data_IF_329459118860
#
_entry.id   IF_329459118860
#
_cell.length_a   1.000
_cell.length_b   1.000
_cell.length_c   1.000
_cell.angle_alpha   90.00
_cell.angle_beta   90.00
_cell.angle_gamma   90.00
#
_symmetry.space_group_name_H-M   'P 1'
#
loop_
_entity.id
_entity.type
_entity.pdbx_description
1 polymer ?
#
# COMPACT_ATOMS: atom_id res chain seq x y z
N UNK A 1 19.23 -4.48 -10.34
CA UNK A 1 17.92 -3.77 -10.29
C UNK A 1 16.92 -4.72 -9.00
N UNK A 2 17.51 -3.60 -7.51
CA UNK A 2 16.19 -4.45 -6.77
C UNK A 2 14.95 -4.95 -7.28
N UNK A 3 14.53 -5.71 -6.89
CA UNK A 3 12.94 -5.94 -7.17
C UNK A 3 12.10 -5.61 -6.72
N UNK A 4 11.40 -4.15 -6.19
CA UNK A 4 10.45 -3.71 -5.56
C UNK A 4 9.17 -4.80 -5.16
N UNK A 5 8.05 -4.97 -4.27
CA UNK A 5 6.95 -5.06 -4.24
C UNK A 5 6.26 -3.70 -3.57
N UNK A 6 4.94 -3.92 -4.05
CA UNK A 6 3.89 -2.89 -2.63
C UNK A 6 3.27 -3.69 -2.30
N UNK A 7 2.91 -2.85 -0.90
CA UNK A 7 2.10 -3.44 0.35
C UNK A 7 1.25 -2.69 0.66
N UNK A 8 -0.12 -3.02 0.20
CA UNK A 8 -1.18 -1.54 0.73
C UNK A 8 -1.43 -1.98 2.29
N UNK A 9 -2.56 -0.80 2.77
CA UNK A 9 -3.00 -0.99 4.03
C UNK A 9 -3.93 -2.38 4.11
N UNK A 10 -4.30 -2.86 5.03
CA UNK A 10 -5.14 -3.88 5.57
C UNK A 10 -6.60 -3.60 5.29
N UNK A 11 -7.03 -2.24 4.95
CA UNK A 11 -7.86 -1.38 4.41
C UNK A 11 -9.58 -1.46 5.19
N UNK A 12 -9.48 -1.45 6.55
CA UNK A 12 -10.64 -1.24 7.39
C UNK A 12 -10.89 0.59 7.35
N UNK A 13 -9.70 1.09 7.20
CA UNK A 13 -10.47 2.75 6.99
C UNK A 13 -11.15 3.30 5.33
N UNK A 14 -11.33 4.24 4.99
CA UNK A 14 -11.74 4.96 3.35
C UNK A 14 -10.11 5.27 2.83
N UNK A 15 -9.32 5.84 3.29
CA UNK A 15 -8.05 5.60 2.95
C UNK A 15 -7.17 3.89 3.15
N UNK A 16 -7.59 3.08 3.79
CA UNK A 16 -7.26 2.00 3.71
C UNK A 16 -7.46 1.44 2.39
N UNK A 17 -8.82 1.52 1.97
CA UNK A 17 -9.30 1.54 0.73
C UNK A 17 -9.04 1.89 -0.18
N UNK A 18 -8.49 2.95 -0.60
CA UNK A 18 -8.23 3.59 -1.34
C UNK A 18 -6.39 2.76 -1.51
N UNK A 19 -5.85 2.75 -0.50
CA UNK A 19 -4.22 2.11 -0.87
C UNK A 19 -4.19 0.79 -0.94
N UNK A 20 -5.60 0.26 -1.21
CA UNK A 20 -5.43 -1.64 -1.65
C UNK A 20 -5.59 -1.20 -2.83
N UNK A 21 -6.55 0.02 -3.69
CA UNK A 21 -6.72 -0.03 -4.97
C UNK A 21 -5.58 0.68 -5.80
N UNK A 22 -5.01 1.07 -5.11
CA UNK A 22 -3.52 1.53 -5.83
C UNK A 22 -2.85 1.15 -6.30
N UNK A 23 -2.67 -0.01 -4.97
CA UNK A 23 -1.45 -1.08 -5.12
C UNK A 23 -2.04 -2.36 -6.11
N UNK A 24 -3.55 -2.34 -5.93
CA UNK A 24 -3.79 -3.42 -6.47
C UNK A 24 -3.40 -2.87 -8.43
N UNK A 25 -4.08 -1.71 -8.78
CA UNK A 25 -3.76 -0.92 -10.40
C UNK A 25 -2.65 -0.85 -10.83
N UNK A 26 -1.26 -0.16 -10.03
CA UNK A 26 -0.15 -0.54 -10.26
C UNK A 26 0.14 -1.68 -10.27
N UNK A 27 0.30 -2.65 -9.23
CA UNK A 27 0.49 -4.18 -9.81
C UNK A 27 0.56 -4.98 -10.90
N UNK A 28 -0.71 -4.30 -11.65
CA UNK A 28 -0.88 -4.41 -13.30
C UNK A 28 -0.32 -3.48 -14.26
N UNK A 29 -0.70 -2.00 -13.75
CA UNK A 29 0.26 -1.48 -14.64
C UNK A 29 1.56 -1.80 -14.84
N UNK A 30 2.53 -1.21 -13.85
CA UNK A 30 3.98 -1.60 -13.72
C UNK A 30 4.36 -2.92 -13.55
N UNK A 31 3.87 -3.85 -13.65
CA UNK A 31 4.05 -5.33 -13.63
C UNK A 31 4.81 -5.70 -12.62
N UNK A 32 4.46 -5.24 -10.82
CA UNK A 32 4.96 -5.31 -9.79
C UNK A 32 4.41 -5.64 -8.31
N UNK A 33 5.04 -7.16 -7.92
CA UNK A 33 4.03 -7.41 -7.22
C UNK A 33 3.38 -7.32 -6.07
N UNK A 34 2.54 -6.99 -5.95
CA UNK A 34 1.68 -6.99 -4.43
C UNK A 34 1.42 -8.26 -3.74
N UNK A 35 1.89 -7.74 -2.91
CA UNK A 35 2.11 -7.85 -1.13
C UNK A 35 0.67 -8.20 -0.30
N UNK A 36 0.13 -9.07 -0.04
CA UNK A 36 -1.39 -9.05 0.68
C UNK A 36 -0.97 -9.11 1.90
N UNK A 37 -1.29 -8.07 2.99
CA UNK A 37 -0.67 -7.69 4.05
C UNK A 37 -1.66 -8.73 5.61
N UNK A 38 -2.87 -9.18 4.98
CA UNK A 38 -3.64 -10.15 5.94
C UNK A 38 -2.97 -12.06 6.24
N UNK A 39 -2.76 -11.90 4.62
CA UNK A 39 -1.88 -13.33 4.12
C UNK A 39 -0.56 -13.47 4.96
N UNK A 40 0.42 -12.02 4.71
CA UNK A 40 1.39 -12.23 5.12
C UNK A 40 1.78 -11.90 6.98
N UNK A 41 0.48 -11.30 7.60
CA UNK A 41 0.06 -11.53 8.70
C UNK A 41 0.19 -13.10 9.74
N UNK A 42 -0.86 -13.67 8.59
CA UNK A 42 -1.08 -15.15 8.76
C UNK A 42 -0.15 -16.00 8.60
N UNK A 43 0.92 -15.37 8.18
CA UNK A 43 2.26 -16.32 8.02
C UNK A 43 2.76 -17.41 6.96
N UNK A 44 1.67 -16.65 5.74
CA UNK A 44 1.57 -17.65 4.73
C UNK A 44 2.93 -17.82 4.02
N UNK A 45 3.54 -18.38 4.22
CA UNK A 45 5.25 -19.56 3.32
C UNK A 45 5.44 -18.30 2.16
N UNK A 46 4.56 -18.67 0.95
CA UNK A 46 5.03 -18.00 -0.01
C UNK A 46 4.88 -16.00 -0.25
N UNK A 47 4.64 -15.32 0.90
CA UNK A 47 4.39 -14.16 0.64
C UNK A 47 6.03 -13.61 1.23
N UNK A 48 6.37 -14.78 2.63
CA UNK A 48 7.25 -14.54 3.53
C UNK A 48 8.56 -15.14 2.49
N UNK A 49 8.92 -16.03 2.04
CA UNK A 49 9.54 -16.34 0.73
C UNK A 49 9.61 -14.75 0.26
N UNK A 50 9.14 -14.34 -1.26
CA UNK A 50 8.80 -13.35 -1.48
C UNK A 50 9.72 -12.34 -0.65
N UNK A 51 9.53 -11.56 0.30
CA UNK A 51 9.77 -10.98 1.17
C UNK A 51 11.33 -10.75 1.21
N UNK A 52 11.90 -12.17 1.11
CA UNK A 52 13.36 -12.41 1.70
C UNK A 52 13.92 -11.55 0.56
N UNK A 53 13.62 -11.70 -0.71
CA UNK A 53 13.98 -11.21 -2.41
C UNK A 53 13.77 -9.67 -2.99
N UNK A 54 12.59 -8.77 -1.99
CA UNK A 54 12.21 -7.63 -2.65
C UNK A 54 12.47 -6.78 -1.67
N UNK A 55 12.35 -5.26 -2.27
CA UNK A 55 12.44 -4.94 -1.22
C UNK A 55 10.98 -4.21 -0.93
N UNK A 56 10.19 -3.44 0.08
CA UNK A 56 8.63 -3.13 0.13
C UNK A 56 8.90 -1.59 0.10
N UNK A 57 7.78 -1.30 -1.24
CA UNK A 57 7.22 0.03 -0.71
C UNK A 57 5.64 0.10 -0.07
N UNK A 58 5.47 0.56 1.13
CA UNK A 58 4.34 0.52 1.64
C UNK A 58 3.81 1.69 1.47
N UNK A 59 2.26 1.30 0.73
CA UNK A 59 1.21 2.61 0.55
C UNK A 59 0.02 2.32 2.08
N UNK A 60 0.56 3.17 3.46
CA UNK A 60 -0.59 3.41 4.30
C UNK A 60 -1.84 3.79 4.51
N UNK A 61 -2.48 3.63 5.13
CA UNK A 61 -4.55 4.46 5.38
C UNK A 61 -4.28 5.18 5.91
N UNK A 62 -3.18 5.20 7.46
CA UNK A 62 -3.21 5.48 8.16
C UNK A 62 -1.78 5.85 9.09
N UNK A 63 -1.31 6.75 9.95
CA UNK A 63 -0.42 6.55 10.89
C UNK A 63 -0.28 5.21 11.59
N UNK A 64 -1.31 4.26 12.05
CA UNK A 64 -1.29 3.02 12.19
C UNK A 64 -0.01 2.31 11.77
N UNK A 65 -0.12 2.70 10.41
CA UNK A 65 0.84 1.90 8.90
C UNK A 65 0.74 0.38 9.50
N UNK A 66 -0.52 -0.35 9.49
CA UNK A 66 -0.39 -1.65 9.32
C UNK A 66 0.23 -2.44 8.29
N UNK A 67 0.99 -2.11 7.11
CA UNK A 67 2.09 -2.61 6.17
C UNK A 67 3.27 -3.04 7.26
N UNK A 68 3.95 -1.63 7.52
CA UNK A 68 4.88 -1.30 7.72
C UNK A 68 5.58 -2.32 9.25
N UNK A 69 4.19 -2.48 10.17
CA UNK A 69 3.82 -3.47 11.44
C UNK A 69 4.24 -4.86 11.07
N UNK A 70 3.37 -5.02 9.97
CA UNK A 70 3.28 -6.33 9.56
C UNK A 70 4.64 -6.87 8.82
N UNK A 71 4.68 -6.04 8.39
CA UNK A 71 7.01 -6.18 7.53
C UNK A 71 7.55 -6.58 8.84
N UNK A 72 7.65 -5.79 9.84
CA UNK A 72 8.77 -5.71 10.50
C UNK A 72 8.34 -7.59 12.04
N UNK A 73 6.78 -7.56 12.00
CA UNK A 73 6.74 -8.77 13.09
C UNK A 73 6.75 -9.92 12.11
N UNK A 74 6.77 -9.87 10.50
CA UNK A 74 6.78 -11.31 10.32
C UNK A 74 7.94 -11.61 9.28
N UNK A 75 8.63 -10.62 9.02
CA UNK A 75 9.97 -10.71 7.88
C UNK A 75 11.02 -9.95 8.58
N UNK A 76 11.04 -8.97 9.63
CA UNK A 76 12.25 -8.55 10.64
C UNK A 76 13.10 -7.35 9.24
N UNK A 77 11.94 -7.23 8.70
CA UNK A 77 12.31 -5.73 7.66
C UNK A 77 11.51 -4.27 7.98
N UNK A 78 11.68 -3.43 7.82
CA UNK A 78 11.07 -1.80 7.21
C UNK A 78 11.03 -1.48 5.81
N UNK A 79 9.80 -1.13 5.36
CA UNK A 79 9.74 -0.86 3.99
C UNK A 79 10.74 -0.04 3.77
N UNK A 80 11.23 -0.13 2.29
CA UNK A 80 11.85 1.00 2.00
C UNK A 80 11.97 2.60 1.99
N UNK A 81 10.15 2.50 1.68
CA UNK A 81 9.84 4.22 2.22
C UNK A 81 7.66 3.16 2.40
N UNK A 82 7.20 4.55 2.99
CA UNK A 82 6.27 4.61 2.85
C UNK A 82 5.28 5.54 2.70
N UNK A 83 4.33 5.53 1.80
CA UNK A 83 3.40 6.63 1.09
C UNK A 83 2.03 6.10 1.97
N UNK A 84 1.62 7.40 2.90
CA UNK A 84 0.65 7.89 3.45
C UNK A 84 -0.80 8.20 3.09
N UNK A 85 -1.82 8.04 2.79
CA UNK A 85 -3.17 8.23 2.13
C UNK A 85 -3.32 9.31 2.68
N UNK A 86 -3.20 9.43 4.10
CA UNK A 86 -4.10 10.90 4.82
C UNK A 86 -3.14 11.77 4.68
N UNK A 87 -1.37 11.59 4.45
CA UNK A 87 -0.68 12.64 4.00
C UNK A 87 -0.81 13.53 2.79
N UNK A 88 -1.67 12.47 1.49
CA UNK A 88 -1.82 13.22 -0.03
C UNK A 88 -3.70 13.70 0.44
N UNK A 89 -4.23 12.96 1.46
CA UNK A 89 -5.33 13.44 1.44
C UNK A 89 -5.07 15.00 1.88
N UNK A 90 -4.15 15.29 3.30
CA UNK A 90 -4.43 16.54 3.42
C UNK A 90 -3.96 17.37 2.60
N UNK A 91 -2.77 17.20 1.58
CA UNK A 91 -1.88 18.25 0.71
C UNK A 91 -2.83 18.35 -0.50
N UNK A 92 -4.10 17.38 -0.80
CA UNK A 92 -5.11 18.04 -1.94
C UNK A 92 -6.17 18.76 -1.31
N UNK A 93 -6.67 18.55 0.20
CA UNK A 93 -7.38 18.51 0.39
C UNK A 93 -9.48 17.91 -0.03
N UNK A 94 -8.86 16.50 -0.32
CA UNK A 94 -9.97 15.66 -1.03
C UNK A 94 -9.33 14.71 -0.34
N UNK A 95 -10.71 13.63 0.52
CA UNK A 95 -10.53 12.99 1.80
C UNK A 95 -11.34 12.17 1.44
N UNK A 96 -11.35 10.78 1.24
CA UNK A 96 -12.06 9.10 1.03
C UNK A 96 -12.71 9.38 1.77
N UNK A 97 -14.14 8.62 1.01
CA UNK A 97 -15.52 8.65 1.69
C UNK A 97 -16.23 7.55 1.67
N UNK A 98 -15.19 6.50 0.80
CA UNK A 98 -16.15 5.20 1.04
C UNK A 98 -14.81 3.87 1.39
N UNK A 99 -15.57 3.45 1.57
CA UNK A 99 -14.80 2.13 2.48
C UNK A 99 -14.74 0.72 1.43
N UNK A 100 -15.28 0.87 0.47
CA UNK A 100 -16.03 -0.15 -0.46
C UNK A 100 -15.95 0.42 -2.25
N UNK A 101 -16.98 1.42 -2.21
CA UNK A 101 -16.91 1.86 -3.64
C UNK A 101 -16.14 2.98 -3.90
N UNK A 102 -15.71 2.89 -5.28
CA UNK A 102 -15.03 3.82 -5.92
C UNK A 102 -15.73 5.58 -6.48
N UNK A 103 -16.02 6.13 -5.30
CA UNK A 103 -16.91 7.51 -5.81
C UNK A 103 -15.69 8.07 -6.45
N UNK A 104 -16.00 9.72 -6.86
CA UNK A 104 -15.31 10.40 -7.71
C UNK A 104 -14.14 10.89 -6.40
N UNK A 105 -14.59 11.14 -5.17
CA UNK A 105 -13.66 11.56 -4.31
C UNK A 105 -12.22 10.24 -4.20
N UNK A 106 -12.92 8.94 -3.58
CA UNK A 106 -11.83 8.15 -3.79
C UNK A 106 -11.03 8.24 -5.00
N UNK A 107 -11.39 8.02 -6.23
CA UNK A 107 -11.17 8.00 -7.63
C UNK A 107 -10.03 9.32 -7.99
N UNK A 108 -10.50 10.19 -7.61
CA UNK A 108 -9.31 11.42 -7.19
C UNK A 108 -8.28 11.70 -6.05
N UNK A 109 -8.53 10.81 -5.02
CA UNK A 109 -7.23 10.62 -4.31
C UNK A 109 -6.45 8.72 -4.74
N UNK A 110 -6.69 8.11 -5.41
CA UNK A 110 -6.52 6.79 -6.35
C UNK A 110 -5.32 7.55 -7.20
N UNK A 111 -5.83 8.40 -8.33
CA UNK A 111 -4.79 8.91 -8.79
C UNK A 111 -3.36 9.81 -8.33
N UNK A 112 -3.63 10.84 -7.42
CA UNK A 112 -2.66 11.17 -6.44
C UNK A 112 -2.12 10.89 -5.71
N UNK A 113 -2.17 9.55 -4.96
CA UNK A 113 -1.42 8.64 -4.67
C UNK A 113 -0.79 7.50 -5.51
N UNK A 114 -1.50 7.04 -6.57
CA UNK A 114 -0.77 6.85 -7.62
C UNK A 114 0.84 6.94 -7.93
N UNK A 115 0.36 8.87 -8.40
CA UNK A 115 1.41 9.36 -9.31
C UNK A 115 2.47 9.39 -7.92
N UNK A 116 2.32 9.75 -6.36
CA UNK A 116 3.43 9.40 -5.64
C UNK A 116 4.24 8.73 -5.40
N UNK A 117 3.61 7.16 -5.48
CA UNK A 117 4.14 5.91 -5.42
C UNK A 117 5.20 5.73 -6.64
N UNK A 118 4.38 6.07 -8.04
CA UNK A 118 5.17 6.01 -9.49
C UNK A 118 6.44 6.91 -8.96
N UNK A 119 6.52 8.28 -7.98
CA UNK A 119 7.95 8.89 -8.07
C UNK A 119 8.68 7.99 -7.65
N UNK A 120 8.82 7.28 -6.75
CA UNK A 120 9.61 6.51 -5.39
C UNK A 120 9.57 4.89 -5.92
N UNK A 121 9.34 4.46 -7.50
CA UNK A 121 9.91 3.10 -8.04
C UNK A 121 10.75 3.02 -8.61
#
# INVERSE_FOLDING_TARGET
MSRKALMPCTGMSPNGFVSRVVVAELSEEEGIPSICPPATAAGKEKFLELLKRVEVLAVAGCDYNCPARILREKAGKEPSETVFVSDVSEETGVDADSLYELTEANRELVKEVKRRVKELL
#
